data_IF_084594117948
#
_entry.id   IF_084594117948
#
_cell.length_a   1.000
_cell.length_b   1.000
_cell.length_c   1.000
_cell.angle_alpha   90.00
_cell.angle_beta   90.00
_cell.angle_gamma   90.00
#
_symmetry.space_group_name_H-M   'P 1'
#
loop_
_entity.id
_entity.type
_entity.pdbx_description
1 polymer ?
#
# COMPACT_ATOMS: atom_id res chain seq x y z
N UNK A 1 -6.29 -3.96 14.92
CA UNK A 1 -5.10 -4.87 14.15
C UNK A 1 -4.09 -3.74 13.35
N UNK A 2 -5.01 -2.23 12.47
CA UNK A 2 -3.56 -1.70 12.03
C UNK A 2 -2.94 -0.71 13.14
N UNK A 3 -3.01 -0.76 14.38
CA UNK A 3 -2.14 0.03 15.27
C UNK A 3 -1.22 -0.90 15.55
N UNK A 4 -1.46 -2.27 15.87
CA UNK A 4 -0.53 -3.06 16.07
C UNK A 4 0.45 -3.11 14.70
N UNK A 5 0.44 -3.33 13.68
CA UNK A 5 0.98 -3.20 12.72
C UNK A 5 2.00 -2.33 12.51
N UNK A 6 1.55 -1.36 12.86
CA UNK A 6 2.41 0.12 13.09
C UNK A 6 3.53 0.35 14.22
N UNK A 7 2.70 -0.32 15.38
CA UNK A 7 3.78 -0.53 16.27
C UNK A 7 4.72 -1.19 15.91
N UNK A 8 4.67 -3.03 15.69
CA UNK A 8 6.00 -3.94 14.92
C UNK A 8 6.98 -3.65 14.16
N UNK A 9 6.30 -2.26 12.77
CA UNK A 9 6.61 -1.73 12.18
C UNK A 9 8.00 -1.03 12.51
N UNK A 10 7.47 -0.01 13.58
CA UNK A 10 8.66 0.59 14.43
C UNK A 10 9.30 -0.29 15.31
N UNK A 11 9.01 -1.00 15.98
CA UNK A 11 9.96 -1.58 16.19
C UNK A 11 11.09 -2.99 15.51
N UNK A 12 10.80 -2.33 14.02
CA UNK A 12 12.04 -3.48 13.23
C UNK A 12 11.14 -4.59 13.03
N UNK A 13 9.82 -4.79 12.81
CA UNK A 13 9.38 -6.15 12.75
C UNK A 13 8.44 -6.38 12.20
N UNK A 14 8.70 -5.77 10.51
CA UNK A 14 8.48 -5.56 9.36
C UNK A 14 7.03 -6.94 9.01
N UNK A 15 7.43 -8.03 9.33
CA UNK A 15 6.91 -9.56 9.20
C UNK A 15 5.64 -9.35 9.88
N UNK A 16 5.72 -9.35 10.98
CA UNK A 16 4.59 -9.19 11.79
C UNK A 16 3.80 -8.33 11.67
N UNK A 17 4.49 -7.14 11.52
CA UNK A 17 3.89 -5.80 10.41
C UNK A 17 2.68 -6.56 9.48
N UNK A 18 3.31 -6.76 8.42
CA UNK A 18 2.99 -7.47 7.10
C UNK A 18 1.66 -8.73 7.54
N UNK A 19 2.14 -9.41 8.34
CA UNK A 19 0.67 -10.02 8.66
C UNK A 19 -0.44 -9.49 9.33
N UNK A 20 -0.29 -8.47 10.39
CA UNK A 20 -1.63 -7.63 10.95
C UNK A 20 -2.25 -6.83 9.99
N UNK A 21 -1.29 -6.13 8.93
CA UNK A 21 -2.18 -5.72 8.03
C UNK A 21 -2.82 -6.70 6.57
N UNK A 22 -1.94 -7.63 6.49
CA UNK A 22 -2.99 -8.57 5.65
C UNK A 22 -4.33 -9.22 6.27
N UNK A 23 -4.42 -8.96 7.55
CA UNK A 23 -5.75 -9.09 8.71
C UNK A 23 -6.45 -8.32 8.39
N UNK A 24 -6.21 -6.59 8.88
CA UNK A 24 -7.02 -5.40 8.32
C UNK A 24 -7.48 -5.69 6.82
N UNK A 25 -6.67 -5.91 6.27
CA UNK A 25 -7.11 -6.18 4.65
C UNK A 25 -8.10 -6.74 3.91
N UNK A 26 -7.97 -8.46 4.94
CA UNK A 26 -8.89 -9.06 4.73
C UNK A 26 -10.25 -8.84 5.37
N UNK A 27 -10.15 -8.06 6.49
CA UNK A 27 -11.32 -7.62 7.13
C UNK A 27 -11.92 -6.25 6.62
N UNK A 28 -11.51 -5.34 4.88
CA UNK A 28 -11.94 -4.52 4.37
C UNK A 28 -11.03 -3.12 5.42
N UNK A 29 -10.37 -3.51 5.61
CA UNK A 29 -9.29 -2.07 6.40
C UNK A 29 -8.54 -1.60 4.83
N UNK A 30 -9.37 -0.24 4.24
CA UNK A 30 -8.77 0.28 2.90
C UNK A 30 -7.45 0.95 3.43
N UNK A 31 -7.14 1.82 4.63
CA UNK A 31 -6.07 2.43 5.06
C UNK A 31 -4.24 1.14 5.51
N UNK A 32 -4.95 0.30 6.12
CA UNK A 32 -4.22 -1.04 5.84
C UNK A 32 -3.69 -1.70 4.82
N UNK A 33 -4.59 -1.69 3.41
CA UNK A 33 -3.99 -1.82 2.38
C UNK A 33 -2.99 -1.12 1.82
N UNK A 34 -2.85 0.44 1.93
CA UNK A 34 -2.18 1.17 1.59
C UNK A 34 -1.05 0.97 2.63
N UNK A 35 -0.98 0.80 4.12
CA UNK A 35 0.28 0.26 4.50
C UNK A 35 0.91 -1.16 4.10
N UNK A 36 0.51 -1.77 3.53
CA UNK A 36 0.40 -2.74 3.17
C UNK A 36 1.41 -2.62 2.16
N UNK A 37 1.10 -1.68 0.90
CA UNK A 37 1.73 -1.38 -0.32
C UNK A 37 2.84 -0.79 0.44
N UNK A 38 2.90 -0.07 1.11
CA UNK A 38 4.39 0.41 1.23
C UNK A 38 5.24 -0.40 1.87
N UNK A 39 4.87 -1.33 2.82
CA UNK A 39 5.64 -1.86 3.10
C UNK A 39 6.34 -3.26 1.84
N UNK A 40 5.66 -3.56 1.14
CA UNK A 40 5.95 -4.26 0.24
C UNK A 40 6.43 -3.62 -0.76
N UNK A 41 6.28 -1.87 -1.14
CA UNK A 41 7.46 -1.05 -1.84
C UNK A 41 8.76 -0.92 -0.85
N UNK A 42 9.09 -0.71 0.27
CA UNK A 42 10.21 -0.76 1.05
C UNK A 42 11.23 -2.26 0.72
N UNK A 43 10.25 -3.35 0.66
CA UNK A 43 10.97 -4.92 0.15
C UNK A 43 11.18 -5.10 -0.89
N UNK A 44 10.49 -4.92 -1.80
CA UNK A 44 10.16 -5.59 -3.42
C UNK A 44 10.12 -4.57 -3.94
N UNK A 45 10.20 -3.13 -4.06
CA UNK A 45 9.80 -2.23 -4.72
C UNK A 45 8.54 -1.87 -5.05
N UNK A 46 8.48 -0.98 -5.77
CA UNK A 46 7.20 0.11 -6.42
C UNK A 46 6.31 -1.12 -6.77
N UNK A 47 7.22 -1.84 -7.75
CA UNK A 47 6.07 -3.16 -8.96
C UNK A 47 4.95 -3.96 -8.38
N UNK A 48 6.09 -4.32 -6.90
CA UNK A 48 5.47 -5.54 -6.61
C UNK A 48 4.41 -4.93 -5.23
N UNK A 49 4.25 -3.04 -5.23
CA UNK A 49 3.61 -2.35 -3.81
C UNK A 49 1.83 -1.82 -4.94
N UNK A 50 2.39 -1.55 -6.24
CA UNK A 50 1.14 -1.21 -7.19
C UNK A 50 -0.39 -2.24 -6.82
N UNK A 51 -0.33 -3.26 -6.95
CA UNK A 51 -1.68 -4.10 -6.81
C UNK A 51 -2.23 -3.88 -5.46
N UNK A 52 -1.28 -3.27 -4.53
CA UNK A 52 -1.94 -3.02 -3.48
C UNK A 52 -2.60 -1.81 -3.25
N UNK A 53 -1.95 -0.59 -3.81
CA UNK A 53 -2.32 0.68 -3.76
C UNK A 53 -3.25 0.82 -4.67
N UNK A 54 -3.95 0.27 -5.73
CA UNK A 54 -4.69 -0.30 -6.64
C UNK A 54 -5.83 -0.53 -6.12
N UNK A 55 -5.72 -1.71 -4.66
CA UNK A 55 -6.62 -1.94 -4.24
C UNK A 55 -7.39 -1.11 -3.22
N UNK A 56 -6.25 -0.76 -2.29
CA UNK A 56 -6.58 0.88 -1.17
C UNK A 56 -7.45 2.14 -2.57
N UNK A 57 -6.81 2.23 -3.76
CA UNK A 57 -8.06 3.43 -4.48
C UNK A 57 -9.40 2.89 -5.12
N UNK A 58 -9.08 1.68 -5.70
CA UNK A 58 -10.42 1.26 -5.85
C UNK A 58 -11.41 1.11 -4.71
N UNK A 59 -11.47 1.00 -3.35
CA UNK A 59 -12.16 1.11 -1.89
C UNK A 59 -12.18 2.31 -1.19
N UNK A 60 -11.74 3.37 -2.13
CA UNK A 60 -11.94 4.46 -1.66
C UNK A 60 -11.23 5.28 -0.84
N UNK A 61 -9.42 5.06 -0.40
CA UNK A 61 -8.55 5.67 0.03
C UNK A 61 -8.25 6.61 -0.75
N UNK A 62 -7.96 8.06 0.14
CA UNK A 62 -8.46 9.25 -0.75
C UNK A 62 -6.92 9.45 -1.30
N UNK A 63 -5.71 9.02 -0.45
CA UNK A 63 -4.67 9.80 -1.07
C UNK A 63 -4.01 8.62 -2.30
N UNK A 64 -4.43 6.61 -1.59
CA UNK A 64 -3.95 5.88 -3.17
C UNK A 64 -5.45 6.83 -4.25
N UNK A 65 -6.32 6.70 -4.39
CA UNK A 65 -7.05 7.94 -5.44
C UNK A 65 -6.59 8.59 -6.11
N UNK A 66 -5.76 9.68 -4.99
CA UNK A 66 -5.07 10.63 -5.77
C UNK A 66 -3.70 10.35 -6.71
N UNK A 67 -2.94 9.51 -6.14
CA UNK A 67 -2.29 9.07 -6.91
C UNK A 67 -2.46 7.72 -7.85
N UNK A 68 -3.42 6.43 -8.17
CA UNK A 68 -4.06 6.15 -8.75
C UNK A 68 -5.29 5.85 -9.60
N UNK A 69 -6.30 7.15 -9.12
CA UNK A 69 -7.28 7.32 -9.90
C UNK A 69 -7.21 7.71 -11.42
N UNK A 70 -7.20 6.97 -12.13
CA UNK A 70 -7.36 6.54 -13.52
C UNK A 70 -7.52 7.91 -14.17
N UNK A 71 -6.12 8.58 -15.04
CA UNK A 71 -6.67 9.37 -15.87
C UNK A 71 -5.18 10.29 -16.19
N UNK A 72 -4.19 10.12 -15.39
CA UNK A 72 -2.70 10.46 -15.58
C UNK A 72 -1.47 9.46 -15.77
N UNK A 73 -0.99 9.89 -16.89
CA UNK A 73 -0.71 8.73 -17.39
C UNK A 73 1.17 8.29 -16.20
N UNK A 74 1.08 7.15 -15.47
CA UNK A 74 2.27 7.01 -15.03
C UNK A 74 2.55 5.57 -16.00
N UNK A 75 3.49 6.07 -16.93
CA UNK A 75 4.08 4.98 -17.79
C UNK A 75 4.75 3.67 -16.84
N UNK A 76 5.01 2.73 -17.03
CA UNK A 76 5.14 2.09 -16.79
C UNK A 76 6.87 1.87 -16.04
N UNK A 77 7.43 2.87 -16.93
CA UNK A 77 9.18 3.31 -16.45
C UNK A 77 9.38 4.60 -15.54
N UNK A 78 8.26 4.91 -15.39
CA UNK A 78 8.92 6.03 -14.04
C UNK A 78 9.70 7.61 -14.70
N UNK A 79 9.74 7.94 -15.97
CA UNK A 79 11.20 8.30 -16.60
C UNK A 79 10.78 9.27 -16.91
N UNK A 80 9.74 9.65 -17.66
CA UNK A 80 8.96 11.04 -18.37
C UNK A 80 7.69 11.45 -18.20
N UNK A 81 7.22 13.02 -17.66
CA UNK A 81 6.37 13.33 -18.03
C UNK A 81 6.02 13.85 -19.48
N UNK A 82 5.10 13.62 -20.48
CA UNK A 82 4.52 14.32 -21.34
C UNK A 82 4.23 16.31 -20.98
#
# INVERSE_FOLDING_TARGET
>A
LRTLALDARSQGRPDAAERMLRQAVKAGDVESMWELGRLVQEREGLAAAEPWFRMAAGRGHVVARRLFRAGGELNRDGTSPL
#
